data_IF_261799148873
#
_entry.id   IF_261799148873
#
_cell.length_a   1.000
_cell.length_b   1.000
_cell.length_c   1.000
_cell.angle_alpha   90.00
_cell.angle_beta   90.00
_cell.angle_gamma   90.00
#
_symmetry.space_group_name_H-M   'P 1'
#
loop_
_entity.id
_entity.type
_entity.pdbx_description
1 polymer ?
#
# COMPACT_ATOMS: atom_id res chain seq x y z
N UNK A 1 19.93 10.91 1.35
CA UNK A 1 18.73 10.01 0.70
C UNK A 1 18.40 11.10 -0.46
N UNK A 2 18.08 12.16 -0.65
CA UNK A 2 17.70 13.08 -1.64
C UNK A 2 18.58 12.76 -3.01
N UNK A 3 20.08 12.40 -2.90
CA UNK A 3 20.55 11.95 -4.29
C UNK A 3 19.56 10.64 -4.93
N UNK A 4 19.51 9.72 -3.53
CA UNK A 4 19.23 8.51 -3.89
C UNK A 4 17.80 8.41 -4.79
N UNK A 5 17.06 8.84 -3.83
CA UNK A 5 15.72 9.04 -4.73
C UNK A 5 15.64 9.77 -5.68
N UNK A 6 16.12 10.26 -6.07
CA UNK A 6 16.45 11.42 -7.85
C UNK A 6 16.93 10.25 -8.31
N UNK A 7 18.00 9.68 -8.15
CA UNK A 7 18.00 8.57 -9.08
C UNK A 7 17.28 7.36 -9.40
N UNK A 8 16.82 7.00 -8.33
CA UNK A 8 15.51 6.17 -7.99
C UNK A 8 14.61 6.56 -9.18
N UNK A 9 13.76 7.67 -8.81
CA UNK A 9 12.78 8.14 -9.85
C UNK A 9 13.32 8.02 -11.13
N UNK A 10 14.17 8.36 -11.78
CA UNK A 10 14.55 8.58 -12.95
C UNK A 10 14.79 7.05 -13.69
N UNK A 11 15.19 6.43 -12.73
CA UNK A 11 15.12 4.74 -13.21
C UNK A 11 13.48 4.12 -13.08
N UNK A 12 12.59 4.20 -12.45
CA UNK A 12 10.99 4.45 -12.42
C UNK A 12 10.55 4.72 -13.79
N UNK A 13 10.63 5.61 -13.83
CA UNK A 13 10.46 6.56 -14.71
C UNK A 13 10.81 6.07 -16.69
N UNK A 14 12.52 5.44 -16.28
CA UNK A 14 13.05 4.93 -17.69
C UNK A 14 12.35 3.12 -17.88
N UNK A 15 12.01 2.57 -16.81
CA UNK A 15 11.88 1.51 -16.79
C UNK A 15 9.91 1.21 -17.41
N UNK A 16 9.91 1.27 -18.74
CA UNK A 16 8.63 1.05 -18.85
C UNK A 16 7.11 0.01 -18.77
N UNK A 17 8.01 -1.71 -18.34
CA UNK A 17 7.53 -2.10 -17.86
C UNK A 17 7.00 -1.94 -16.29
N UNK A 18 7.97 -1.51 -15.57
CA UNK A 18 7.53 -0.95 -13.96
C UNK A 18 6.25 -0.11 -14.24
N UNK A 19 6.47 1.16 -15.18
CA UNK A 19 5.33 2.16 -15.18
C UNK A 19 3.84 1.55 -15.56
N UNK A 20 3.55 0.60 -16.65
CA UNK A 20 2.70 -0.08 -17.01
C UNK A 20 1.41 -1.25 -15.87
N UNK A 21 2.57 -1.67 -14.99
CA UNK A 21 2.21 -2.64 -14.05
C UNK A 21 2.23 -2.13 -12.72
N UNK A 22 2.91 -1.14 -12.39
CA UNK A 22 2.78 -0.39 -10.98
C UNK A 22 1.72 1.21 -10.70
N UNK A 23 1.98 1.49 -12.21
CA UNK A 23 0.73 3.00 -12.24
C UNK A 23 -0.02 3.08 -13.50
N UNK A 24 -0.33 1.99 -14.46
CA UNK A 24 -1.26 1.99 -15.37
C UNK A 24 -2.39 0.91 -15.29
N UNK A 25 -1.59 -0.06 -14.43
CA UNK A 25 -2.99 -0.81 -14.10
C UNK A 25 -3.78 -0.87 -12.52
N UNK A 26 -3.05 -0.01 -11.75
CA UNK A 26 -4.38 -0.05 -10.63
C UNK A 26 -5.35 1.14 -10.85
N UNK A 27 -4.17 2.19 -11.66
CA UNK A 27 -4.46 3.82 -12.35
C UNK A 27 -6.44 3.05 -13.23
N UNK A 28 -6.12 1.96 -14.24
CA UNK A 28 -7.18 1.28 -15.07
C UNK A 28 -8.22 1.01 -14.16
N UNK A 29 -8.13 0.17 -13.01
CA UNK A 29 -8.27 -0.80 -11.73
C UNK A 29 -9.58 0.26 -11.46
N UNK A 30 -8.82 1.15 -10.98
CA UNK A 30 -9.71 2.62 -10.21
C UNK A 30 -10.47 3.34 -10.88
N UNK A 31 -10.36 3.49 -12.30
CA UNK A 31 -11.05 4.24 -13.22
C UNK A 31 -12.54 3.33 -13.20
N UNK A 32 -12.05 1.62 -13.26
CA UNK A 32 -13.51 0.82 -13.72
C UNK A 32 -14.55 0.73 -12.17
N UNK A 33 -14.01 0.90 -11.02
CA UNK A 33 -14.57 0.72 -9.76
C UNK A 33 -15.24 2.34 -9.60
N UNK A 34 -14.54 3.53 -9.90
CA UNK A 34 -15.18 4.66 -9.98
C UNK A 34 -16.38 4.41 -11.03
N UNK A 35 -16.37 4.29 -12.13
CA UNK A 35 -17.07 4.31 -13.65
C UNK A 35 -18.76 3.23 -12.83
N UNK A 36 -18.37 2.36 -12.03
CA UNK A 36 -18.98 1.42 -11.50
C UNK A 36 -19.35 1.63 -10.26
N UNK A 37 -19.02 2.67 -9.85
CA UNK A 37 -19.56 3.35 -8.36
C UNK A 37 -20.96 2.97 -7.50
N UNK A 38 -21.72 2.98 -8.78
CA UNK A 38 -23.28 3.14 -7.97
C UNK A 38 -23.67 1.68 -8.30
N UNK A 39 -23.16 0.32 -8.96
CA UNK A 39 -23.35 -1.00 -8.46
C UNK A 39 -22.87 -1.23 -7.59
N UNK A 40 -21.44 -1.24 -7.32
CA UNK A 40 -20.41 -1.34 -6.33
C UNK A 40 -21.27 -0.44 -4.72
N UNK A 41 -21.90 0.73 -4.75
CA UNK A 41 -22.40 1.27 -3.55
C UNK A 41 -23.56 0.63 -3.15
N UNK A 42 -24.48 0.04 -3.89
CA UNK A 42 -25.54 -1.17 -3.96
C UNK A 42 -24.93 -1.90 -3.00
N UNK A 43 -23.79 -2.85 -3.24
CA UNK A 43 -22.92 -4.11 -2.72
C UNK A 43 -22.88 -3.52 -1.43
N UNK A 44 -22.08 -2.93 -1.02
CA UNK A 44 -21.86 -1.93 0.12
C UNK A 44 -21.64 -0.63 0.74
N UNK A 45 -21.44 0.48 -0.02
CA UNK A 45 -21.42 1.67 0.24
C UNK A 45 -20.46 2.32 -0.70
N UNK A 46 -20.18 3.55 -0.19
CA UNK A 46 -19.58 4.48 -1.32
C UNK A 46 -17.69 4.44 0.01
N UNK A 47 -18.21 4.13 0.93
CA UNK A 47 -16.99 4.22 1.70
C UNK A 47 -16.60 2.74 1.45
N UNK A 48 -17.18 1.81 0.77
CA UNK A 48 -16.30 0.50 0.65
C UNK A 48 -15.37 0.31 -0.74
N UNK A 49 -16.11 1.36 -2.08
CA UNK A 49 -15.45 1.69 -3.16
C UNK A 49 -13.97 2.56 -2.77
N UNK A 50 -14.30 3.14 -1.64
CA UNK A 50 -12.86 4.38 -1.38
C UNK A 50 -11.82 3.33 -0.57
N UNK A 51 -12.48 2.64 0.45
CA UNK A 51 -11.36 1.54 0.75
C UNK A 51 -10.55 0.53 -0.57
N UNK A 52 -11.22 0.25 -1.22
CA UNK A 52 -10.64 -0.85 -2.69
C UNK A 52 -10.02 -0.22 -3.36
N UNK A 53 -10.09 1.07 -3.65
CA UNK A 53 -9.26 2.33 -4.17
C UNK A 53 -8.50 2.72 -3.56
N UNK A 54 -8.09 2.71 -2.14
CA UNK A 54 -6.88 2.74 -1.61
C UNK A 54 -6.25 1.74 -1.48
N UNK A 55 -6.76 0.13 -1.32
CA UNK A 55 -6.26 -1.13 -1.15
C UNK A 55 -5.54 -1.40 -2.87
N UNK A 56 -6.00 -1.14 -3.67
CA UNK A 56 -5.42 -1.29 -4.94
C UNK A 56 -4.08 -0.86 -5.21
N UNK A 57 -4.35 1.01 -5.07
CA UNK A 57 -3.24 1.60 -5.27
C UNK A 57 -2.01 1.07 -4.14
N UNK A 58 -2.01 1.12 -2.73
CA UNK A 58 -1.29 0.59 -1.65
C UNK A 58 -0.96 -0.98 -2.13
N UNK A 59 -1.65 -1.87 -2.49
CA UNK A 59 -1.66 -3.51 -3.21
C UNK A 59 -0.28 -3.17 -4.42
N UNK A 60 -0.49 -2.67 -5.37
CA UNK A 60 0.31 -2.73 -6.63
C UNK A 60 0.97 -1.67 -6.80
N UNK A 61 1.01 -0.25 -6.70
CA UNK A 61 1.77 0.96 -7.10
C UNK A 61 2.90 1.23 -6.10
N UNK A 62 2.55 0.44 -4.36
CA UNK A 62 3.19 0.94 -2.86
C UNK A 62 3.83 -0.54 -2.64
N UNK A 63 3.15 -1.51 -2.72
CA UNK A 63 3.60 -2.85 -2.15
C UNK A 63 4.54 -3.78 -3.12
N UNK A 64 3.81 -3.73 -4.46
CA UNK A 64 4.98 -5.01 -5.25
C UNK A 64 5.44 -3.99 -5.89
N UNK A 65 5.49 -2.60 -5.92
CA UNK A 65 7.00 -1.86 -6.65
C UNK A 65 7.92 -1.62 -5.62
N UNK A 66 7.66 -1.38 -4.49
CA UNK A 66 8.91 -1.85 -3.48
C UNK A 66 9.24 -2.70 -3.37
N UNK A 67 8.60 -4.08 -3.64
CA UNK A 67 9.27 -5.52 -3.59
C UNK A 67 9.99 -6.07 -4.97
N UNK A 68 9.54 -5.10 -5.92
CA UNK A 68 10.41 -5.23 -7.24
C UNK A 68 11.54 -4.60 -6.86
N UNK A 69 11.68 -2.80 -6.67
CA UNK A 69 12.99 -2.31 -6.23
C UNK A 69 14.04 -2.29 -5.77
N UNK A 70 13.50 -3.35 -4.25
CA UNK A 70 14.66 -3.51 -3.51
C UNK A 70 14.97 -4.96 -3.84
N UNK A 71 14.10 -5.70 -4.40
CA UNK A 71 14.57 -7.37 -5.13
C UNK A 71 15.79 -7.02 -6.15
N UNK A 72 15.95 -6.13 -7.51
CA UNK A 72 16.27 -6.14 -8.17
C UNK A 72 17.78 -5.14 -7.99
N UNK A 73 17.42 -4.03 -7.06
CA UNK A 73 18.52 -3.54 -6.69
C UNK A 73 19.36 -3.94 -5.92
N UNK A 74 19.03 -5.17 -5.25
CA UNK A 74 20.08 -6.24 -4.64
C UNK A 74 20.46 -7.69 -5.64
N UNK A 75 20.13 -7.95 -6.65
CA UNK A 75 20.26 -8.65 -7.63
C UNK A 75 21.21 -8.11 -8.27
N UNK A 76 21.31 -6.83 -8.78
CA UNK A 76 22.34 -6.04 -9.43
C UNK A 76 23.84 -5.72 -8.67
N UNK A 77 23.78 -5.75 -7.39
CA UNK A 77 24.26 -5.62 -6.37
C UNK A 77 24.87 -3.66 -5.94
N UNK A 78 23.69 -3.03 -6.54
CA UNK A 78 23.50 -1.88 -6.23
C UNK A 78 23.26 -1.37 -4.58
N UNK A 79 22.48 -2.16 -3.91
CA UNK A 79 22.82 -2.27 -2.20
C UNK A 79 24.11 -2.41 -1.55
N UNK A 80 24.65 -3.22 -2.47
CA UNK A 80 26.02 -3.69 -1.92
C UNK A 80 26.97 -2.57 -1.72
N UNK A 81 27.07 -1.85 -3.30
CA UNK A 81 27.81 -0.44 -3.73
C UNK A 81 27.42 0.66 -2.61
N UNK A 82 26.18 0.88 -2.26
CA UNK A 82 26.07 1.74 -1.67
C UNK A 82 26.24 1.45 -0.16
N UNK A 83 26.16 0.83 0.69
CA UNK A 83 26.58 0.40 2.05
C UNK A 83 28.18 0.26 1.77
N UNK A 84 29.00 0.74 1.22
CA UNK A 84 30.44 1.06 0.96
C UNK A 84 30.53 2.39 0.77
N UNK A 85 29.56 3.39 0.85
CA UNK A 85 29.46 4.86 0.95
C UNK A 85 29.33 5.30 2.04
N UNK A 86 29.52 6.27 2.64
CA UNK A 86 29.19 7.00 3.82
C UNK A 86 27.55 6.94 4.25
N UNK A 87 26.62 6.63 3.69
CA UNK A 87 25.13 6.46 3.88
C UNK A 87 25.25 5.46 4.70
N UNK A 88 24.25 5.55 5.69
CA UNK A 88 23.81 4.53 6.63
C UNK A 88 22.65 3.85 5.85
N UNK A 89 22.46 2.45 6.62
CA UNK A 89 21.44 1.70 6.16
C UNK A 89 19.88 2.07 6.08
N UNK A 90 18.97 2.70 6.69
CA UNK A 90 18.36 3.56 7.05
C UNK A 90 18.01 4.44 5.71
N UNK A 91 19.02 5.39 6.19
CA UNK A 91 19.05 6.24 4.78
C UNK A 91 18.57 5.88 3.06
N UNK A 92 19.50 4.48 2.78
CA UNK A 92 19.60 3.77 2.00
C UNK A 92 18.39 3.21 1.84
N UNK A 93 18.02 2.52 2.86
CA UNK A 93 15.98 2.25 2.48
C UNK A 93 15.24 3.07 1.81
N UNK A 94 15.56 4.33 2.84
CA UNK A 94 14.31 5.30 2.54
C UNK A 94 14.56 6.44 1.33
N UNK A 95 15.75 6.01 1.16
CA UNK A 95 15.94 6.84 -0.41
C UNK A 95 15.19 6.04 -1.55
N UNK A 96 15.48 4.52 -1.36
CA UNK A 96 14.73 3.76 -2.53
C UNK A 96 13.55 3.82 -2.46
N UNK A 97 12.70 3.31 -1.56
CA UNK A 97 11.23 3.63 -1.25
C UNK A 97 10.79 4.86 -1.39
N UNK A 98 11.19 5.66 -1.26
CA UNK A 98 10.47 6.99 -0.94
C UNK A 98 9.85 7.55 -2.20
N UNK A 99 10.55 7.15 -3.59
CA UNK A 99 9.92 8.01 -4.73
C UNK A 99 8.64 7.07 -5.00
N UNK A 100 8.56 5.34 -4.43
CA UNK A 100 7.88 4.53 -5.15
C UNK A 100 6.47 5.13 -3.92
N UNK A 101 7.17 5.12 -2.45
CA UNK A 101 5.91 6.37 -1.76
C UNK A 101 4.80 7.81 -2.27
N UNK A 102 5.93 8.00 -2.73
CA UNK A 102 5.70 9.63 -3.71
C UNK A 102 4.95 9.49 -4.76
N UNK A 103 4.76 8.78 -5.39
CA UNK A 103 4.21 8.65 -6.70
C UNK A 103 2.78 7.82 -6.21
N UNK A 104 2.95 6.85 -4.96
CA UNK A 104 1.29 5.76 -4.68
C UNK A 104 0.63 6.66 -3.95
N UNK A 105 1.20 8.19 -3.11
CA UNK A 105 0.14 8.91 -2.44
C UNK A 105 -0.09 9.94 -3.31
N UNK A 106 0.53 10.74 -4.29
CA UNK A 106 0.19 11.68 -5.12
C UNK A 106 -1.17 10.61 -6.40
N UNK A 107 -0.90 9.35 -6.33
CA UNK A 107 -2.22 8.55 -7.41
C UNK A 107 -3.14 8.25 -6.51
N UNK A 108 -3.11 8.09 -5.05
CA UNK A 108 -4.12 8.25 -4.46
C UNK A 108 -4.73 9.08 -4.13
N UNK A 109 -4.71 10.26 -3.59
CA UNK A 109 -4.98 11.78 -3.65
C UNK A 109 -5.78 12.43 -5.21
N UNK A 110 -4.89 11.91 -5.93
CA UNK A 110 -5.65 11.93 -7.66
C UNK A 110 -7.08 11.25 -7.51
N UNK A 111 -6.97 9.63 -6.96
CA UNK A 111 -7.96 8.82 -7.54
C UNK A 111 -9.18 9.55 -6.68
N UNK A 112 -8.67 9.68 -5.18
CA UNK A 112 -9.84 9.90 -4.28
C UNK A 112 -10.23 11.76 -4.49
N UNK A 113 -9.59 12.38 -5.16
CA UNK A 113 -10.26 13.34 -5.11
C UNK A 113 -11.26 13.37 -6.59
N UNK A 114 -10.88 12.44 -7.25
CA UNK A 114 -12.04 12.34 -8.90
C UNK A 114 -13.27 11.45 -7.73
N UNK A 115 -12.90 10.38 -7.49
CA UNK A 115 -14.18 9.61 -6.40
C UNK A 115 -14.74 10.90 -5.97
N UNK A 116 -14.32 11.86 -4.87
CA UNK A 116 -15.06 12.64 -4.08
C UNK A 116 -15.93 13.40 -5.08
N UNK A 117 -14.94 13.71 -6.30
CA UNK A 117 -16.05 14.83 -7.28
C UNK A 117 -17.47 14.54 -8.13
N UNK A 118 -17.01 12.80 -8.07
CA UNK A 118 -18.36 12.38 -8.70
C UNK A 118 -19.08 11.01 -7.96
N UNK A 119 -18.89 10.88 -6.57
CA UNK A 119 -19.22 9.87 -5.89
C UNK A 119 -20.10 10.67 -4.72
N UNK A 120 -19.57 12.01 -4.09
CA UNK A 120 -19.47 12.19 -2.98
C UNK A 120 -18.59 12.81 -2.37
N UNK A 121 -18.29 13.65 -1.53
CA UNK A 121 -16.86 13.98 -0.15
C UNK A 121 -17.00 12.97 0.81
N UNK A 122 -16.13 12.72 1.34
CA UNK A 122 -16.19 11.53 2.64
C UNK A 122 -16.69 12.71 3.48
N UNK A 123 -17.21 11.78 4.83
CA UNK A 123 -17.73 12.48 5.77
C UNK A 123 -16.74 13.20 6.56
N UNK A 124 -15.32 12.79 6.64
CA UNK A 124 -14.17 13.34 7.45
C UNK A 124 -13.57 12.83 6.61
N UNK A 125 -12.69 13.90 5.81
CA UNK A 125 -11.62 14.26 5.17
C UNK A 125 -10.11 13.98 6.03
N UNK A 126 -10.23 14.45 7.19
CA UNK A 126 -8.68 14.33 7.88
C UNK A 126 -8.53 12.71 8.02
N UNK A 127 -9.90 11.92 9.02
CA UNK A 127 -9.66 10.70 8.91
C UNK A 127 -9.38 9.65 8.30
N UNK A 128 -9.82 10.01 6.81
CA UNK A 128 -9.52 9.38 4.84
C UNK A 128 -7.95 9.45 4.97
N UNK A 129 -7.39 10.40 5.60
CA UNK A 129 -5.71 11.12 4.87
C UNK A 129 -5.04 10.18 6.16
N UNK A 130 -5.86 10.23 7.51
CA UNK A 130 -4.98 9.11 8.84
C UNK A 130 -5.15 7.84 8.25
N UNK A 131 -6.01 7.29 7.39
CA UNK A 131 -6.65 5.76 7.33
C UNK A 131 -5.86 5.36 5.98
N UNK A 132 -5.41 6.82 5.31
CA UNK A 132 -4.54 6.25 4.30
C UNK A 132 -3.02 6.34 4.47
N UNK A 133 -2.83 6.76 4.84
CA UNK A 133 -1.40 6.88 6.09
C UNK A 133 -1.03 5.88 6.83
N UNK A 134 -1.86 5.28 7.38
CA UNK A 134 -1.88 4.19 7.91
C UNK A 134 -2.02 2.86 7.43
N UNK A 135 -2.56 2.72 6.61
CA UNK A 135 -2.50 1.42 5.40
C UNK A 135 -1.26 1.64 4.42
N UNK A 136 -0.62 2.83 4.11
CA UNK A 136 0.30 2.63 3.28
C UNK A 136 1.46 2.44 3.94
N UNK A 137 1.65 2.87 5.23
CA UNK A 137 2.95 2.67 6.12
C UNK A 137 2.84 1.08 6.55
N UNK A 138 1.59 0.81 6.40
CA UNK A 138 1.63 -0.94 6.56
C UNK A 138 1.84 -1.57 5.57
N UNK A 139 1.42 -1.46 4.29
CA UNK A 139 1.65 -2.19 3.12
C UNK A 139 2.91 -1.93 2.87
N UNK A 140 3.39 -0.60 3.12
CA UNK A 140 5.47 -0.40 2.67
C UNK A 140 6.22 -1.45 3.91
N UNK A 141 5.74 -0.83 4.81
CA UNK A 141 6.82 -2.36 5.57
C UNK A 141 6.18 -3.88 5.33
N UNK A 142 5.66 -4.07 5.10
CA UNK A 142 5.24 -5.35 4.49
C UNK A 142 5.79 -5.75 3.39
N UNK A 143 6.03 -4.34 2.35
CA UNK A 143 6.82 -4.56 1.24
C UNK A 143 8.31 -4.61 1.30
N UNK A 144 8.52 -3.96 1.97
CA UNK A 144 10.55 -4.10 3.05
C UNK A 144 10.33 -5.61 3.24
N UNK A 145 9.96 -5.89 4.14
CA UNK A 145 9.69 -7.66 4.54
C UNK A 145 9.65 -8.20 3.85
N UNK A 146 8.78 -8.13 2.59
CA UNK A 146 8.67 -9.59 1.45
C UNK A 146 9.79 -9.16 0.60
N UNK A 147 10.37 -7.90 0.18
CA UNK A 147 11.40 -7.97 -0.53
C UNK A 147 12.81 -8.60 0.32
N UNK A 148 12.98 -9.10 1.57
CA UNK A 148 13.82 -10.14 2.11
C UNK A 148 13.91 -11.77 1.60
N UNK A 149 12.72 -12.03 1.02
CA UNK A 149 12.23 -13.31 0.61
C UNK A 149 12.54 -13.26 -0.99
N UNK A 150 12.26 -11.83 -1.57
CA UNK A 150 11.84 -12.15 -3.09
C UNK A 150 13.47 -12.11 -3.89
N UNK A 151 14.05 -12.88 -4.50
CA UNK A 151 15.10 -13.12 -5.45
C UNK A 151 15.42 -12.38 -6.57
N UNK A 152 14.20 -12.05 -7.47
CA UNK A 152 14.62 -10.65 -8.42
C UNK A 152 13.56 -10.14 -8.60
N UNK A 153 13.20 -9.15 -9.74
CA UNK A 153 12.19 -8.48 -10.20
C UNK A 153 10.94 -9.15 -10.80
N UNK A 154 11.35 -10.02 -11.51
CA UNK A 154 10.43 -11.47 -11.79
C UNK A 154 9.28 -12.62 -10.86
N UNK A 155 10.75 -12.73 -10.03
CA UNK A 155 9.81 -13.06 -9.03
C UNK A 155 9.01 -12.20 -7.66
N UNK A 156 9.33 -11.41 -8.47
CA UNK A 156 8.95 -10.05 -7.06
C UNK A 156 7.32 -10.76 -8.01
N UNK A 157 6.93 -10.46 -9.30
CA UNK A 157 5.31 -10.87 -9.60
C UNK A 157 4.28 -11.60 -9.10
N UNK A 158 5.67 -12.99 -8.53
CA UNK A 158 4.92 -13.83 -7.99
C UNK A 158 4.52 -13.85 -6.60
N UNK A 159 5.73 -13.19 -5.99
CA UNK A 159 5.72 -13.13 -4.50
C UNK A 159 4.96 -12.22 -3.76
N UNK A 160 4.55 -11.50 -4.98
CA UNK A 160 3.63 -10.29 -4.06
C UNK A 160 2.10 -10.38 -4.07
N UNK A 161 1.52 -11.48 -5.18
CA UNK A 161 0.19 -11.97 -5.49
C UNK A 161 -0.77 -11.91 -4.28
N UNK A 162 0.20 -13.31 -3.39
CA UNK A 162 -1.01 -13.46 -2.66
C UNK A 162 -1.21 -12.29 -1.69
N UNK A 163 -0.03 -11.48 -1.49
CA UNK A 163 -0.75 -10.48 0.08
C UNK A 163 -1.26 -9.44 -0.80
N UNK A 164 -1.16 -8.77 -2.21
CA UNK A 164 -1.37 -8.24 -2.42
C UNK A 164 -3.13 -8.50 -2.87
N UNK A 165 -3.50 -9.19 -3.51
CA UNK A 165 -4.37 -10.00 -3.64
C UNK A 165 -5.46 -10.17 -2.31
N UNK A 166 -5.30 -10.52 -1.35
CA UNK A 166 -5.62 -11.25 0.36
C UNK A 166 -6.02 -9.94 0.78
N UNK A 167 -4.95 -8.52 0.75
CA UNK A 167 -5.49 -7.29 1.75
C UNK A 167 -6.55 -6.70 0.96
N UNK A 168 -6.78 -6.91 -0.43
CA UNK A 168 -7.77 -6.31 -1.53
C UNK A 168 -9.33 -7.32 -0.82
N UNK A 169 -8.87 -8.66 -0.86
CA UNK A 169 -9.94 -9.90 -0.80
C UNK A 169 -10.50 -9.34 0.86
N UNK A 170 -9.70 -9.36 1.63
CA UNK A 170 -10.09 -8.55 2.98
C UNK A 170 -10.57 -7.22 3.03
N UNK A 171 -10.46 -6.11 2.42
CA UNK A 171 -11.04 -5.13 2.09
C UNK A 171 -12.35 -5.10 1.85
N UNK A 172 -12.61 -6.12 0.52
CA UNK A 172 -13.79 -5.99 0.10
C UNK A 172 -14.50 -6.91 1.01
N UNK A 173 -14.47 -7.62 1.80
CA UNK A 173 -14.90 -8.88 2.44
C UNK A 173 -15.56 -7.76 3.79
N UNK A 174 -14.75 -6.71 4.43
CA UNK A 174 -15.36 -6.11 5.67
C UNK A 174 -15.95 -5.05 4.85
N UNK A 175 -15.64 -4.36 3.82
CA UNK A 175 -16.42 -2.92 3.35
C UNK A 175 -17.55 -3.56 2.68
N UNK A 176 -17.90 -4.92 2.47
CA UNK A 176 -19.36 -5.44 2.01
C UNK A 176 -19.83 -5.75 3.25
N UNK A 177 -19.49 -6.85 3.96
CA UNK A 177 -19.97 -6.68 5.09
C UNK A 177 -20.10 -6.66 6.07
N UNK A 178 -19.35 -5.53 6.59
CA UNK A 178 -19.42 -5.02 7.95
C UNK A 178 -18.07 -5.70 8.73
N UNK A 179 -18.37 -5.22 10.20
CA UNK A 179 -17.37 -5.91 11.19
C UNK A 179 -18.46 -6.41 11.94
N UNK A 180 -19.56 -6.51 11.75
CA UNK A 180 -20.55 -7.08 13.28
C UNK A 180 -20.39 -8.28 13.65
N UNK A 181 -20.25 -9.26 12.07
CA UNK A 181 -20.17 -11.07 12.41
C UNK A 181 -17.89 -11.00 11.90
N UNK A 182 -17.86 -11.69 13.11
CA UNK A 182 -16.50 -11.95 13.03
C UNK A 182 -15.40 -10.88 13.41
N UNK A 183 -15.79 -9.84 13.97
CA UNK A 183 -15.02 -8.50 14.41
C UNK A 183 -13.66 -8.96 14.66
N UNK A 184 -13.51 -9.57 15.42
CA UNK A 184 -11.72 -9.74 16.20
C UNK A 184 -10.68 -10.61 14.82
N UNK A 185 -11.58 -10.92 13.81
CA UNK A 185 -11.08 -11.90 12.69
C UNK A 185 -10.52 -10.84 11.94
N UNK A 186 -11.72 -10.21 11.39
CA UNK A 186 -12.21 -9.18 10.61
C UNK A 186 -10.39 -7.82 10.89
N UNK A 187 -11.02 -7.54 11.86
CA UNK A 187 -9.32 -6.75 12.64
C UNK A 187 -8.08 -7.15 12.49
N UNK A 188 -8.08 -8.72 12.97
CA UNK A 188 -7.02 -9.16 13.13
C UNK A 188 -6.18 -9.21 11.57
N UNK A 189 -7.06 -9.45 10.51
CA UNK A 189 -6.18 -9.62 9.51
C UNK A 189 -5.83 -8.37 8.66
N UNK A 190 -4.48 -8.53 7.89
CA UNK A 190 -3.52 -7.15 7.21
C UNK A 190 -4.84 -6.40 6.41
N UNK A 191 -4.86 -5.25 6.61
CA UNK A 191 -5.99 -4.23 6.03
C UNK A 191 -7.56 -4.32 6.43
N UNK A 192 -7.87 -5.12 7.28
CA UNK A 192 -9.07 -5.79 7.75
C UNK A 192 -9.68 -4.26 8.45
N UNK A 193 -8.95 -3.39 9.76
CA UNK A 193 -9.17 -2.61 10.55
C UNK A 193 -8.80 -1.06 9.93
N UNK A 194 -8.14 -1.40 9.25
CA UNK A 194 -7.83 -0.10 8.47
C UNK A 194 -9.02 -0.25 7.30
N UNK A 195 -9.29 -1.25 6.87
CA UNK A 195 -10.51 -1.12 5.80
C UNK A 195 -12.26 0.02 6.36
N UNK A 196 -12.14 -0.50 7.66
CA UNK A 196 -12.95 -0.30 8.45
C UNK A 196 -13.15 0.92 8.65
N UNK A 197 -11.92 1.45 9.41
CA UNK A 197 -11.36 2.93 9.15
C UNK A 197 -11.64 3.77 7.68
N UNK A 198 -11.25 3.78 6.48
CA UNK A 198 -11.81 4.31 5.41
C UNK A 198 -13.37 4.21 5.03
N UNK A 199 -13.88 3.08 5.36
CA UNK A 199 -15.51 2.88 5.52
C UNK A 199 -16.15 3.73 6.54
N UNK A 200 -15.95 4.21 7.65
CA UNK A 200 -16.02 4.84 8.70
C UNK A 200 -16.07 6.33 8.08
N UNK A 201 -14.36 6.79 7.79
CA UNK A 201 -14.34 8.18 7.23
C UNK A 201 -15.09 8.46 6.17
N UNK A 202 -15.39 7.58 5.37
CA UNK A 202 -16.02 7.92 4.04
C UNK A 202 -17.72 7.86 4.45
N UNK A 203 -18.22 7.41 4.96
CA UNK A 203 -19.59 7.48 5.06
C UNK A 203 -20.14 8.11 6.25
N UNK A 204 -19.31 8.03 7.82
CA UNK A 204 -19.96 8.90 8.79
C UNK A 204 -20.58 7.85 9.81
N UNK A 205 -21.02 8.71 11.02
CA UNK A 205 -21.73 8.01 11.68
C UNK A 205 -20.66 7.10 12.37
N UNK A 206 -19.62 7.56 12.69
CA UNK A 206 -19.01 6.52 14.07
C UNK A 206 -17.90 7.33 14.74
N UNK A 207 -17.93 7.43 15.63
CA UNK A 207 -17.26 8.87 16.60
C UNK A 207 -15.66 8.17 17.30
N UNK A 208 -15.05 9.79 16.72
CA UNK A 208 -13.67 9.18 16.25
C UNK A 208 -12.68 8.84 17.60
N UNK A 209 -13.28 8.54 18.57
CA UNK A 209 -12.57 7.81 19.12
C UNK A 209 -12.42 6.68 18.86
N UNK A 210 -13.81 5.91 18.42
CA UNK A 210 -13.69 4.45 18.33
C UNK A 210 -13.04 3.82 16.58
N UNK A 211 -13.17 5.18 15.63
CA UNK A 211 -12.78 5.36 14.63
C UNK A 211 -11.20 5.13 15.01
N UNK A 212 -10.41 5.66 15.81
CA UNK A 212 -9.03 6.17 16.19
C UNK A 212 -8.13 4.66 16.99
N UNK A 213 -9.19 3.99 17.80
CA UNK A 213 -9.11 2.60 18.30
C UNK A 213 -9.09 1.09 16.75
N UNK A 214 -9.38 1.52 15.83
CA UNK A 214 -9.08 0.91 14.50
C UNK A 214 -7.46 1.37 14.35
N UNK A 215 -7.06 1.88 14.70
CA UNK A 215 -5.87 1.99 14.49
C UNK A 215 -4.88 1.12 14.61
N UNK A 216 -4.86 0.74 16.15
CA UNK A 216 -4.52 -0.53 16.84
C UNK A 216 -3.94 -1.76 16.05
N UNK A 217 -4.66 -2.11 15.19
CA UNK A 217 -4.44 -3.50 14.64
C UNK A 217 -3.41 -3.36 13.55
N UNK A 218 -3.76 -1.82 12.95
CA UNK A 218 -2.84 -1.65 11.58
C UNK A 218 -1.64 -1.34 12.38
N UNK A 219 -1.84 -0.80 13.31
CA UNK A 219 -0.02 -0.34 13.56
C UNK A 219 0.77 -1.62 14.40
N UNK A 220 -0.22 -2.58 14.79
CA UNK A 220 0.52 -3.74 14.91
C UNK A 220 0.91 -4.72 14.23
N UNK A 221 0.18 -4.85 13.33
CA UNK A 221 0.89 -5.34 11.28
C UNK A 221 2.06 -4.18 11.16
N UNK A 222 1.92 -3.12 11.46
CA UNK A 222 3.40 -2.11 11.03
C UNK A 222 4.54 -3.02 11.68
N UNK A 223 4.14 -3.24 13.05
CA UNK A 223 5.26 -3.35 14.10
C UNK A 223 6.15 -4.69 13.57
N UNK A 224 5.02 -5.97 13.71
CA UNK A 224 5.09 -7.16 12.92
C UNK A 224 6.10 -7.41 11.49
N UNK A 225 5.51 -6.26 10.27
CA UNK A 225 6.15 -6.19 9.28
C UNK A 225 7.76 -5.63 9.56
N UNK A 226 7.65 -4.53 10.37
CA UNK A 226 9.19 -3.78 10.87
C UNK A 226 9.97 -5.29 10.85
N UNK A 227 9.46 -6.08 12.04
CA UNK A 227 10.44 -6.75 12.75
C UNK A 227 10.37 -8.06 11.70
N UNK A 228 9.73 -8.30 10.75
CA UNK A 228 9.81 -9.52 9.51
C UNK A 228 11.14 -8.75 8.77
N UNK A 229 11.08 -7.81 8.38
CA UNK A 229 12.00 -6.81 7.39
C UNK A 229 13.08 -7.14 8.21
N UNK A 230 13.57 -6.80 9.43
CA UNK A 230 14.69 -6.57 10.25
C UNK A 230 15.36 -7.84 10.23
N UNK A 231 14.40 -9.26 10.14
CA UNK A 231 14.96 -10.73 10.38
C UNK A 231 15.61 -11.12 8.94
N UNK A 232 14.49 -10.84 7.74
CA UNK A 232 14.25 -11.17 6.94
C UNK A 232 15.41 -10.37 5.73
N UNK A 233 15.55 -9.25 5.68
CA UNK A 233 16.62 -8.12 4.67
C UNK A 233 17.49 -8.84 4.76
N UNK A 234 18.20 -8.78 3.81
CA UNK A 234 19.51 -9.39 3.19
C UNK A 234 20.28 -8.32 2.31
N UNK A 235 21.35 -7.87 2.39
CA UNK A 235 22.10 -6.45 1.68
C UNK A 235 22.98 -7.42 0.46
N UNK A 236 22.90 -8.69 0.54
CA UNK A 236 23.53 -9.52 -1.01
C UNK A 236 22.49 -10.40 -1.16
N UNK A 237 22.74 -10.72 -2.53
CA UNK A 237 21.88 -11.72 -3.29
C UNK A 237 22.06 -13.01 -3.07
N UNK A 238 20.79 -14.00 -2.78
CA UNK A 238 21.24 -15.37 -2.06
C UNK A 238 21.29 -16.42 -3.84
N UNK A 239 22.78 -16.39 -3.12
CA UNK A 239 23.10 -18.01 -4.49
C UNK A 239 22.37 -19.12 -4.53
#
# INVERSE_FOLDING_TARGET
MLPIAQSELVQLVRNRAVLVTSLLMPVAASIFFIGYRDVFARIGSLGYVAAVLVFTIAAFTLYATTVTTLAGRRQDLFLKRLRSTAAGDAAILSGLVLPVAAIAVVQIAVILAVFAAVGGAPADALLVVVAVVATFVMMLALGVATAGVTTSPEHAQVTTLPLSLGTIAVASWVGITGTQDLAALKRALPGGAATELVVAAWNGGVPLTDALLLLVPTVAWVVVAVALAARMFRWEPRR
#
